data_IF_824577144114
#
_entry.id   IF_824577144114
#
_cell.length_a   1.000
_cell.length_b   1.000
_cell.length_c   1.000
_cell.angle_alpha   90.00
_cell.angle_beta   90.00
_cell.angle_gamma   90.00
#
_symmetry.space_group_name_H-M   'P 1'
#
loop_
_entity.id
_entity.type
_entity.pdbx_description
1 polymer ?
#
# COMPACT_ATOMS: atom_id res chain seq x y z
N UNK A 1 7.19 -16.12 -15.21
CA UNK A 1 6.18 -15.46 -14.39
C UNK A 1 6.79 -14.95 -13.29
N UNK A 2 6.08 -13.52 -13.29
CA UNK A 2 6.42 -12.48 -12.46
C UNK A 2 5.61 -12.87 -11.42
N UNK A 3 6.37 -12.25 -10.15
CA UNK A 3 5.56 -12.50 -8.66
C UNK A 3 5.36 -10.79 -8.04
N UNK A 4 4.27 -10.34 -7.38
CA UNK A 4 4.37 -9.20 -6.61
C UNK A 4 3.82 -9.87 -5.36
N UNK A 5 4.51 -9.13 -3.92
CA UNK A 5 4.34 -9.06 -3.21
C UNK A 5 3.16 -8.26 -2.45
N UNK A 6 1.99 -8.45 -2.41
CA UNK A 6 1.34 -7.40 -1.43
C UNK A 6 0.57 -7.08 -0.18
N UNK A 7 1.33 -6.13 0.41
CA UNK A 7 1.71 -5.97 1.83
C UNK A 7 -0.13 -5.08 2.23
N UNK A 8 -0.13 -5.75 3.55
CA UNK A 8 -1.57 -4.70 4.10
C UNK A 8 -1.57 -4.85 5.63
N UNK A 9 -2.00 -4.23 6.58
CA UNK A 9 -2.11 -3.85 7.65
C UNK A 9 -2.72 -5.02 8.66
N UNK A 10 -1.89 -5.18 9.67
CA UNK A 10 -2.85 -6.00 11.23
C UNK A 10 -3.50 -5.16 11.63
N UNK A 11 -3.60 -3.55 11.67
CA UNK A 11 -3.76 -2.59 12.73
C UNK A 11 -5.74 -2.25 12.77
N UNK A 12 -6.53 -3.19 14.02
CA UNK A 12 -7.71 -2.94 13.50
C UNK A 12 -8.41 -1.65 14.14
N UNK A 13 -7.22 -0.78 14.73
CA UNK A 13 -8.07 0.37 15.37
C UNK A 13 -7.25 1.48 15.55
N UNK A 14 -7.83 2.78 15.57
CA UNK A 14 -7.06 4.38 15.68
C UNK A 14 -6.70 3.72 17.62
N UNK A 15 -5.16 4.25 17.23
CA UNK A 15 -4.47 4.18 18.66
C UNK A 15 -5.17 5.08 19.70
N UNK A 16 -6.08 6.43 19.67
CA UNK A 16 -6.37 7.71 19.88
C UNK A 16 -7.69 7.23 20.39
N UNK A 17 -8.79 6.65 19.71
CA UNK A 17 -10.34 6.40 20.16
C UNK A 17 -10.86 4.95 19.57
N UNK A 18 -11.77 4.77 20.11
CA UNK A 18 -12.61 3.45 20.21
C UNK A 18 -13.38 3.24 19.04
N UNK A 19 -12.31 3.87 17.87
CA UNK A 19 -13.05 3.57 16.39
C UNK A 19 -11.97 2.23 15.71
N UNK A 20 -12.72 1.39 14.88
CA UNK A 20 -12.16 0.28 14.11
C UNK A 20 -11.45 0.92 12.63
N UNK A 21 -10.51 0.46 12.29
CA UNK A 21 -10.02 0.60 11.47
C UNK A 21 -9.38 -0.66 10.26
N UNK A 22 -8.54 -0.39 9.42
CA UNK A 22 -7.96 -1.80 9.01
C UNK A 22 -7.70 -0.92 7.65
N UNK A 23 -7.33 -2.48 6.83
CA UNK A 23 -7.09 -2.30 5.26
C UNK A 23 -8.46 -1.26 4.63
N UNK A 24 -8.24 -0.35 3.72
CA UNK A 24 -9.30 -0.03 3.01
C UNK A 24 -9.70 -0.98 1.69
N UNK A 25 -10.36 -1.69 1.64
CA UNK A 25 -10.67 -2.94 0.46
C UNK A 25 -10.45 -2.82 -0.43
N UNK A 26 -11.21 -1.86 -1.09
CA UNK A 26 -10.42 -1.27 -2.80
C UNK A 26 -9.32 -1.36 -3.21
N UNK A 27 -8.49 -0.91 -1.99
CA UNK A 27 -7.47 -0.57 -2.40
C UNK A 27 -5.98 -1.74 -3.10
N UNK A 28 -6.66 -2.83 -2.55
CA UNK A 28 -6.11 -4.28 -2.27
C UNK A 28 -6.57 -5.25 -2.98
N UNK A 29 -8.17 -5.13 -3.87
CA UNK A 29 -9.13 -5.45 -4.72
C UNK A 29 -8.59 -4.39 -6.38
N UNK A 30 -8.96 -3.84 -6.35
CA UNK A 30 -8.95 -2.94 -7.84
C UNK A 30 -7.44 -2.75 -8.04
N UNK A 31 -6.03 -3.05 -7.18
CA UNK A 31 -4.97 -3.50 -7.38
C UNK A 31 -4.83 -4.76 -8.43
N UNK A 32 -5.79 -6.09 -7.67
CA UNK A 32 -5.43 -7.48 -7.80
C UNK A 32 -6.03 -7.92 -9.08
N UNK A 33 -7.21 -7.18 -9.43
CA UNK A 33 -7.91 -7.35 -10.49
C UNK A 33 -7.03 -7.32 -11.71
N UNK A 34 -6.06 -6.17 -11.85
CA UNK A 34 -5.36 -5.70 -13.01
C UNK A 34 -4.41 -7.19 -13.43
N UNK A 35 -3.93 -7.65 -12.58
CA UNK A 35 -3.44 -9.17 -13.08
C UNK A 35 -3.83 -10.34 -12.43
N UNK A 36 -5.19 -10.42 -12.34
CA UNK A 36 -6.09 -11.72 -11.98
C UNK A 36 -6.83 -12.87 -13.33
N UNK A 37 -6.10 -11.87 -14.30
CA UNK A 37 -6.67 -12.61 -15.73
C UNK A 37 -5.24 -13.39 -16.23
N UNK A 38 -3.93 -12.47 -15.66
CA UNK A 38 -2.64 -13.36 -16.29
C UNK A 38 -2.01 -14.32 -15.73
N UNK A 39 -1.85 -15.47 -16.20
CA UNK A 39 -1.51 -16.87 -15.65
C UNK A 39 -0.07 -16.65 -15.80
N UNK A 40 0.61 -15.59 -16.08
CA UNK A 40 2.23 -15.67 -15.89
C UNK A 40 2.30 -14.53 -14.11
N UNK A 41 1.50 -13.95 -13.78
CA UNK A 41 1.73 -13.39 -12.28
C UNK A 41 1.10 -13.90 -11.47
N UNK A 42 1.92 -14.04 -10.72
CA UNK A 42 1.58 -14.75 -8.93
C UNK A 42 1.56 -13.72 -7.70
N UNK A 43 0.53 -13.50 -6.93
CA UNK A 43 0.31 -12.03 -6.10
C UNK A 43 0.17 -13.33 -4.69
N UNK A 44 1.01 -13.06 -3.72
CA UNK A 44 1.45 -13.70 -2.48
C UNK A 44 0.74 -12.30 -1.30
N UNK A 45 0.18 -12.50 -0.71
CA UNK A 45 -0.45 -11.95 0.46
C UNK A 45 0.67 -11.97 1.88
N UNK A 46 1.27 -10.85 2.41
CA UNK A 46 1.98 -10.76 3.33
C UNK A 46 1.12 -9.22 4.49
N UNK A 47 1.51 -9.62 5.89
CA UNK A 47 1.09 -8.25 6.67
C UNK A 47 2.41 -8.58 7.79
N UNK A 48 2.04 -7.04 8.15
CA UNK A 48 3.53 -7.27 9.85
C UNK A 48 3.57 -8.16 10.36
N UNK A 49 2.68 -8.91 10.83
CA UNK A 49 2.42 -10.23 11.67
C UNK A 49 2.10 -10.97 11.19
N UNK A 50 1.45 -11.49 10.01
CA UNK A 50 0.74 -12.68 8.97
C UNK A 50 -0.78 -12.71 9.28
N UNK A 51 -1.19 -13.36 9.09
CA UNK A 51 -2.70 -14.16 9.97
C UNK A 51 -3.45 -12.90 9.19
N UNK A 52 -4.29 -12.99 10.20
CA UNK A 52 -5.76 -11.94 10.09
C UNK A 52 -5.19 -10.53 9.63
N UNK A 53 -6.23 -9.86 8.52
CA UNK A 53 -6.52 -8.40 8.12
C UNK A 53 -7.30 -7.80 8.70
N UNK A 54 -7.55 -6.97 8.91
CA UNK A 54 -8.99 -6.39 9.43
C UNK A 54 -8.98 -5.30 8.32
N UNK A 55 -10.42 -5.35 7.94
CA UNK A 55 -10.90 -4.41 7.28
C UNK A 55 -11.56 -3.26 7.60
N UNK A 56 -11.12 -1.94 7.36
CA UNK A 56 -11.63 -0.62 7.67
C UNK A 56 -13.47 -0.75 7.32
N UNK A 57 -14.26 -0.73 8.45
CA UNK A 57 -16.13 -0.54 8.35
C UNK A 57 -15.99 0.18 7.38
N UNK A 58 -15.48 1.93 6.97
CA UNK A 58 -15.73 2.56 6.14
C UNK A 58 -15.42 2.55 4.83
N UNK A 59 -14.60 1.45 5.08
CA UNK A 59 -14.45 0.70 3.29
C UNK A 59 -15.23 -0.09 2.85
N UNK A 60 -16.16 -0.76 3.90
CA UNK A 60 -17.04 -1.45 3.58
C UNK A 60 -18.59 -0.54 2.90
N UNK A 61 -18.28 0.68 3.02
CA UNK A 61 -19.80 1.43 3.20
C UNK A 61 -21.23 0.96 2.06
N UNK A 62 -22.29 1.53 2.26
CA UNK A 62 -23.24 0.58 1.91
C UNK A 62 -23.56 0.39 0.43
N UNK A 63 -22.47 0.94 -0.20
CA UNK A 63 -22.72 0.71 -1.44
C UNK A 63 -21.37 -0.24 -2.51
N UNK A 64 -20.71 -0.98 -2.03
CA UNK A 64 -19.38 -1.80 -2.94
C UNK A 64 -19.45 -1.70 -3.99
N UNK A 65 -18.30 -0.86 -4.85
CA UNK A 65 -18.08 -1.22 -6.56
C UNK A 65 -18.08 -2.66 -6.96
N UNK A 66 -18.64 -2.74 -8.05
CA UNK A 66 -18.79 -4.35 -8.59
C UNK A 66 -17.24 -5.20 -8.11
N UNK A 67 -16.28 -5.00 -8.63
CA UNK A 67 -14.70 -5.43 -8.09
C UNK A 67 -15.30 -5.87 -7.32
N UNK A 68 -14.77 -5.13 -5.76
CA UNK A 68 -14.62 -4.94 -4.49
C UNK A 68 -15.44 -5.73 -4.22
N UNK A 69 -16.49 -5.48 -3.92
CA UNK A 69 -17.63 -6.45 -4.18
C UNK A 69 -17.53 -8.25 -4.33
N UNK A 70 -17.18 -8.20 -5.44
CA UNK A 70 -16.91 -9.65 -5.87
C UNK A 70 -16.03 -10.19 -5.06
N UNK A 71 -14.43 -9.63 -5.17
CA UNK A 71 -13.61 -10.00 -4.17
C UNK A 71 -14.37 -10.56 -1.89
N UNK A 72 -15.15 -9.37 -2.05
CA UNK A 72 -15.50 -9.26 -0.66
C UNK A 72 -16.66 -10.59 -0.57
N UNK A 73 -17.23 -10.78 -1.46
CA UNK A 73 -18.22 -12.45 -1.22
C UNK A 73 -17.53 -13.31 -2.09
N UNK A 74 -16.20 -13.19 -2.08
CA UNK A 74 -15.52 -14.60 -2.77
C UNK A 74 -14.63 -15.13 -1.37
N UNK A 75 -15.46 -16.30 -0.99
CA UNK A 75 -14.36 -16.57 0.53
C UNK A 75 -13.01 -17.13 0.08
N UNK A 76 -12.39 -17.78 -0.85
CA UNK A 76 -10.96 -18.08 -1.50
C UNK A 76 -10.38 -16.79 -0.58
N UNK A 77 -10.41 -16.10 -1.56
CA UNK A 77 -9.85 -14.17 -1.29
C UNK A 77 -10.25 -13.84 0.41
N UNK A 78 -10.94 -13.86 0.59
CA UNK A 78 -11.46 -13.97 1.88
C UNK A 78 -10.61 -14.62 3.48
N UNK A 79 -10.34 -16.01 2.81
CA UNK A 79 -9.54 -16.64 3.72
C UNK A 79 -8.06 -16.40 3.20
N UNK A 80 -7.78 -15.91 2.47
CA UNK A 80 -6.71 -15.95 2.10
C UNK A 80 -6.13 -14.12 2.96
N UNK A 81 -7.33 -13.54 3.09
CA UNK A 81 -7.07 -12.17 4.00
C UNK A 81 -6.65 -12.87 5.31
N UNK A 82 -7.60 -13.63 6.08
CA UNK A 82 -7.57 -14.38 7.38
C UNK A 82 -6.25 -15.11 7.53
N UNK A 83 -5.64 -15.53 6.36
CA UNK A 83 -3.74 -16.22 6.37
C UNK A 83 -2.93 -15.65 5.98
N UNK A 84 -2.92 -14.41 5.93
CA UNK A 84 -1.65 -13.58 5.52
C UNK A 84 -0.05 -14.36 5.88
N UNK A 85 0.67 -14.45 4.74
CA UNK A 85 2.07 -14.42 5.03
C UNK A 85 2.29 -13.38 6.26
N UNK A 86 3.74 -13.70 7.07
CA UNK A 86 4.62 -12.71 7.71
C UNK A 86 6.25 -12.48 7.03
N UNK A 87 6.29 -11.28 6.93
CA UNK A 87 7.67 -10.92 6.44
C UNK A 87 8.77 -11.97 6.37
N UNK A 88 8.52 -12.73 7.65
CA UNK A 88 9.54 -13.70 7.56
C UNK A 88 9.41 -15.27 6.98
N UNK A 89 8.22 -15.39 6.46
CA UNK A 89 8.02 -15.88 5.51
C UNK A 89 8.18 -16.35 4.07
N UNK A 90 8.51 -14.67 4.00
CA UNK A 90 8.69 -14.59 2.19
C UNK A 90 10.72 -14.09 2.14
N UNK A 91 11.24 -14.76 1.01
CA UNK A 91 12.51 -13.98 0.48
C UNK A 91 12.07 -13.11 -0.96
N UNK A 92 13.13 -11.66 -0.47
CA UNK A 92 12.65 -11.03 -1.45
C UNK A 92 13.12 -10.95 -3.06
N UNK A 93 14.17 -12.25 -2.69
CA UNK A 93 14.37 -12.58 -4.32
C UNK A 93 13.58 -13.11 -5.34
N UNK A 94 12.23 -13.70 -4.56
CA UNK A 94 11.44 -13.98 -5.36
C UNK A 94 10.30 -13.30 -6.07
N UNK A 95 10.22 -11.75 -5.63
CA UNK A 95 9.24 -11.15 -6.02
C UNK A 95 9.85 -10.19 -6.95
N UNK A 96 9.00 -9.82 -8.24
CA UNK A 96 9.59 -8.23 -9.20
C UNK A 96 8.99 -7.02 -8.59
N UNK A 97 8.19 -6.83 -7.75
CA UNK A 97 7.21 -6.13 -7.09
C UNK A 97 7.22 -6.23 -5.69
N UNK A 98 7.04 -4.91 -4.27
CA UNK A 98 6.23 -5.25 -3.72
C UNK A 98 5.05 -4.06 -3.41
N UNK A 99 3.81 -3.94 -3.16
CA UNK A 99 2.76 -3.27 -3.18
C UNK A 99 2.68 -2.93 -1.87
N UNK A 100 2.18 -1.57 -1.78
CA UNK A 100 1.75 -1.41 -0.09
C UNK A 100 0.28 -0.84 -0.26
N UNK A 101 -0.67 -1.84 0.48
CA UNK A 101 -2.22 -0.85 0.24
C UNK A 101 -2.28 0.14 1.73
N UNK A 102 -3.00 0.51 1.61
CA UNK A 102 -3.46 1.55 2.44
C UNK A 102 -4.79 1.17 3.28
N UNK A 103 -5.47 2.19 3.46
CA UNK A 103 -6.10 2.64 5.23
C UNK A 103 -5.78 2.91 6.46
N UNK A 104 -6.01 3.46 7.22
CA UNK A 104 -5.25 3.99 8.37
C UNK A 104 -4.64 3.57 9.20
N UNK A 105 -4.63 1.98 9.79
CA UNK A 105 -3.95 0.91 10.28
C UNK A 105 -2.33 0.85 9.70
N UNK A 106 -2.12 1.58 8.37
CA UNK A 106 -0.86 1.61 8.21
C UNK A 106 -0.35 2.32 8.77
N UNK A 107 -0.73 3.42 9.67
CA UNK A 107 -0.21 4.54 10.13
C UNK A 107 0.80 4.15 11.60
N UNK A 108 -0.02 2.67 12.15
CA UNK A 108 0.82 2.38 13.05
C UNK A 108 1.74 1.27 13.03
N UNK A 109 1.72 0.41 11.79
CA UNK A 109 2.41 -0.91 11.61
C UNK A 109 3.64 -0.74 10.52
N UNK A 110 3.10 -0.24 9.52
CA UNK A 110 4.17 0.28 8.35
C UNK A 110 5.24 1.00 8.06
N UNK A 111 5.28 2.20 8.81
CA UNK A 111 6.49 3.12 9.33
C UNK A 111 8.21 2.32 10.23
N UNK A 112 7.91 1.88 11.10
CA UNK A 112 8.80 1.14 11.68
C UNK A 112 8.63 -0.52 11.51
N UNK A 113 8.32 -1.13 10.70
CA UNK A 113 8.61 -2.31 10.30
C UNK A 113 9.61 -2.52 9.35
N UNK A 114 10.78 -3.14 10.39
CA UNK A 114 12.12 -3.35 10.04
C UNK A 114 12.01 -4.61 9.10
N UNK A 115 11.20 -5.43 8.94
CA UNK A 115 11.49 -6.88 7.71
C UNK A 115 10.65 -6.01 6.58
N UNK A 116 9.38 -5.29 6.58
CA UNK A 116 9.00 -4.88 5.41
C UNK A 116 9.89 -3.76 4.99
N UNK A 117 10.60 -2.88 5.46
CA UNK A 117 11.55 -1.89 4.65
C UNK A 117 12.95 -2.71 4.26
N UNK A 118 13.69 -4.03 4.72
CA UNK A 118 14.49 -4.11 4.31
C UNK A 118 13.46 -5.36 2.83
N UNK A 119 12.66 -6.37 2.75
CA UNK A 119 12.64 -6.38 1.64
C UNK A 119 12.17 -5.42 0.72
N UNK A 120 11.21 -4.19 1.29
CA UNK A 120 11.32 -2.95 -0.05
C UNK A 120 12.91 -2.57 -0.56
N UNK A 121 13.49 -2.16 0.14
CA UNK A 121 15.21 -2.24 -0.16
C UNK A 121 15.73 -3.13 -0.99
N UNK A 122 15.30 -4.42 -0.60
CA UNK A 122 16.30 -5.67 -1.55
C UNK A 122 15.48 -5.23 -2.97
N UNK A 123 14.05 -6.02 -2.71
CA UNK A 123 13.18 -5.74 -4.22
C UNK A 123 13.79 -4.70 -5.24
N UNK A 124 13.92 -3.05 -4.39
CA UNK A 124 14.38 -2.24 -5.50
C UNK A 124 15.75 -2.22 -6.04
N UNK A 125 16.62 -2.91 -4.93
CA UNK A 125 18.23 -2.64 -5.32
C UNK A 125 18.51 -4.04 -6.32
N UNK A 126 17.94 -4.97 -6.30
CA UNK A 126 17.49 -5.75 -7.47
C UNK A 126 17.21 -5.84 -8.61
N UNK A 127 16.22 -4.87 -8.54
CA UNK A 127 15.69 -4.18 -10.06
C UNK A 127 13.98 -4.37 -10.41
N UNK A 128 13.55 -4.71 -9.02
CA UNK A 128 12.19 -4.81 -9.01
C UNK A 128 11.43 -3.40 -8.52
N UNK A 129 9.81 -3.44 -8.73
CA UNK A 129 9.01 -2.09 -8.49
C UNK A 129 8.77 -1.54 -7.02
N UNK A 130 8.69 -0.75 -6.42
CA UNK A 130 8.22 -0.63 -5.05
C UNK A 130 7.14 0.05 -5.54
N UNK A 131 6.02 -0.17 -4.33
CA UNK A 131 4.97 0.93 -4.69
C UNK A 131 3.81 1.02 -3.39
N UNK A 132 2.54 2.10 -3.60
CA UNK A 132 1.95 2.04 -2.45
C UNK A 132 1.10 3.23 -3.09
N UNK A 133 -0.37 3.06 -2.26
CA UNK A 133 -1.12 3.80 -2.32
C UNK A 133 -1.74 4.76 -1.01
N UNK A 134 -2.38 5.71 -1.00
CA UNK A 134 -2.82 6.47 0.28
C UNK A 134 -2.09 6.59 1.27
N UNK A 135 -2.66 5.72 2.25
CA UNK A 135 -1.46 5.57 3.58
C UNK A 135 -0.80 4.16 3.80
N UNK A 136 -0.96 3.69 2.72
CA UNK A 136 0.38 2.63 2.29
C UNK A 136 1.58 3.07 2.40
N UNK A 137 1.79 4.48 1.47
CA UNK A 137 2.88 4.63 1.46
C UNK A 137 3.59 5.69 2.17
N UNK A 138 3.25 5.20 3.78
CA UNK A 138 4.08 5.60 4.87
C UNK A 138 5.10 3.94 5.12
N UNK A 139 5.00 3.00 4.79
CA UNK A 139 5.62 1.98 4.38
C UNK A 139 7.64 2.57 3.97
N UNK A 140 7.66 3.66 3.15
CA UNK A 140 8.22 4.20 2.41
C UNK A 140 9.24 5.04 2.99
N UNK A 141 8.45 5.47 4.04
CA UNK A 141 9.13 6.60 4.90
C UNK A 141 10.85 6.44 5.58
N UNK A 142 10.93 5.13 5.72
CA UNK A 142 11.99 4.76 6.63
C UNK A 142 12.60 4.09 5.53
N UNK A 143 12.50 3.34 4.60
CA UNK A 143 13.35 2.42 4.01
C UNK A 143 14.57 2.94 3.31
N UNK A 144 15.77 2.72 4.01
CA UNK A 144 16.63 3.18 3.66
C UNK A 144 17.53 2.17 2.84
N UNK A 145 18.44 2.74 1.66
CA UNK A 145 18.98 1.92 0.79
C UNK A 145 20.43 1.47 1.19
N UNK A 146 21.18 0.28 0.56
CA UNK A 146 22.51 -0.11 1.11
C UNK A 146 23.80 1.30 1.24
N UNK A 147 23.24 2.55 0.00
CA UNK A 147 23.93 3.46 0.15
C UNK A 147 23.34 4.84 1.28
N UNK A 148 22.68 3.99 2.13
CA UNK A 148 22.34 5.20 3.41
C UNK A 148 21.20 5.95 3.27
N UNK A 149 21.19 6.33 2.00
CA UNK A 149 19.89 7.46 1.73
C UNK A 149 18.52 6.58 1.99
N UNK A 150 17.74 7.45 1.99
CA UNK A 150 16.09 7.16 1.81
C UNK A 150 15.76 6.71 0.75
N UNK A 151 15.14 5.61 0.45
CA UNK A 151 14.54 5.56 -0.98
C UNK A 151 13.95 6.32 -1.83
N UNK A 152 13.08 6.91 -1.11
CA UNK A 152 12.27 8.46 -1.57
C UNK A 152 12.95 9.66 -1.91
N UNK A 153 14.29 9.86 -1.02
CA UNK A 153 14.70 10.54 -0.72
C UNK A 153 15.06 12.03 -2.11
N UNK A 154 15.38 11.42 -3.18
CA UNK A 154 15.80 11.43 -4.77
C UNK A 154 14.40 11.62 -5.62
N UNK A 155 13.23 11.05 -4.87
CA UNK A 155 12.21 10.81 -5.49
C UNK A 155 10.71 12.16 -5.76
N UNK A 156 9.85 11.84 -6.70
CA UNK A 156 8.75 12.03 -6.62
C UNK A 156 8.01 11.38 -6.29
N UNK A 157 6.81 11.66 -5.08
CA UNK A 157 5.99 10.87 -4.37
C UNK A 157 4.63 11.26 -4.72
N UNK A 158 3.89 10.42 -4.11
CA UNK A 158 2.26 11.33 -3.74
C UNK A 158 1.94 10.32 -2.42
N UNK A 159 0.44 10.28 -2.04
CA UNK A 159 0.03 9.40 -0.97
C UNK A 159 -0.97 10.71 -0.35
N UNK A 160 -1.76 10.15 0.32
CA UNK A 160 -2.83 10.67 1.17
C UNK A 160 -2.75 11.42 1.88
N UNK A 161 -3.55 13.06 1.11
CA UNK A 161 -3.07 14.35 1.29
C UNK A 161 -3.53 15.05 2.72
N UNK A 162 -3.15 16.11 3.10
CA UNK A 162 -3.71 16.62 4.81
C UNK A 162 -5.33 17.03 4.23
N UNK A 163 -5.39 17.69 3.02
CA UNK A 163 -6.60 17.97 2.59
C UNK A 163 -7.80 17.11 3.08
N UNK A 164 -7.46 15.90 2.62
CA UNK A 164 -8.53 14.39 2.73
C UNK A 164 -8.14 13.63 3.99
N UNK A 165 -7.07 14.08 4.31
CA UNK A 165 -7.34 13.83 6.16
C UNK A 165 -8.08 14.59 6.85
N UNK A 166 -8.68 15.67 6.94
CA UNK A 166 -9.53 17.28 7.41
C UNK A 166 -10.34 16.76 6.79
N UNK A 167 -10.74 16.10 5.54
CA UNK A 167 -12.34 15.82 5.14
C UNK A 167 -12.35 14.47 5.62
N UNK A 168 -11.95 13.54 5.76
CA UNK A 168 -11.93 12.64 7.03
C UNK A 168 -11.90 12.42 8.50
N UNK A 169 -11.95 13.81 8.82
CA UNK A 169 -12.33 13.95 9.70
C UNK A 169 -10.89 13.20 10.98
N UNK A 170 -10.04 13.23 10.68
CA UNK A 170 -8.97 12.19 11.54
C UNK A 170 -7.29 13.04 11.76
N UNK A 171 -7.41 14.09 11.22
CA UNK A 171 -6.12 14.79 11.89
C UNK A 171 -5.33 14.71 13.22
N UNK A 172 -6.40 14.70 14.13
CA UNK A 172 -6.33 14.90 15.32
C UNK A 172 -5.87 13.14 15.99
N UNK A 173 -6.45 12.39 14.90
CA UNK A 173 -6.43 11.45 15.79
C UNK A 173 -5.16 10.03 15.17
N UNK A 174 -4.49 10.49 13.68
CA UNK A 174 -3.23 9.96 13.20
C UNK A 174 -2.04 10.09 14.34
N UNK A 175 -1.17 9.53 13.93
CA UNK A 175 -0.15 9.95 14.98
C UNK A 175 1.42 10.79 14.11
N UNK A 176 0.46 11.21 13.07
CA UNK A 176 1.62 12.23 12.38
C UNK A 176 0.61 12.21 10.43
N UNK A 177 1.03 12.99 10.41
CA UNK A 177 0.28 13.16 8.57
C UNK A 177 1.07 12.51 7.62
N UNK A 178 0.60 12.07 6.95
CA UNK A 178 2.01 11.85 5.72
C UNK A 178 1.86 12.50 4.74
N UNK A 179 1.38 13.77 4.38
CA UNK A 179 1.72 13.96 3.37
C UNK A 179 3.23 15.36 3.86
N UNK A 180 2.99 15.69 4.87
CA UNK A 180 3.92 16.66 6.20
C UNK A 180 5.44 15.51 5.85
N UNK A 181 5.26 14.50 6.37
CA UNK A 181 6.19 13.19 6.41
C UNK A 181 6.92 12.93 5.05
N UNK A 182 6.17 12.91 3.94
CA UNK A 182 6.97 12.59 2.83
C UNK A 182 7.04 14.25 2.16
N UNK A 183 6.88 15.40 2.47
CA UNK A 183 7.53 16.66 2.20
C UNK A 183 8.83 16.47 2.85
N UNK A 184 9.23 15.97 3.78
CA UNK A 184 10.57 16.48 5.02
C UNK A 184 11.65 15.41 4.21
N UNK A 185 10.99 13.97 3.50
CA UNK A 185 11.52 12.77 3.37
C UNK A 185 11.97 12.72 1.55
N UNK A 186 11.08 12.89 0.86
CA UNK A 186 11.29 12.86 -0.36
C UNK A 186 11.23 14.44 -1.32
N UNK A 187 11.86 14.38 -2.36
CA UNK A 187 12.71 15.68 -3.15
C UNK A 187 11.27 16.17 -3.57
N UNK A 188 10.10 15.80 -3.73
CA UNK A 188 8.90 16.50 -4.08
C UNK A 188 7.57 15.40 -3.99
N UNK A 189 7.02 16.35 -3.27
CA UNK A 189 5.29 16.17 -2.89
C UNK A 189 4.57 16.33 -3.93
N UNK A 190 3.27 15.58 -4.53
CA UNK A 190 2.66 16.29 -5.62
C UNK A 190 1.41 15.23 -5.25
N UNK A 191 0.46 16.27 -5.63
CA UNK A 191 -1.21 15.29 -5.06
C UNK A 191 -2.05 16.34 -7.11
N UNK A 192 -3.18 15.71 -6.58
CA UNK A 192 -4.16 16.14 -7.30
C UNK A 192 -5.27 16.46 -6.10
N UNK A 193 -6.25 17.28 -6.77
CA UNK A 193 -7.87 17.48 -6.03
C UNK A 193 -7.95 16.19 -5.14
N UNK A 194 -8.73 16.52 -3.60
CA UNK A 194 -8.47 15.31 -2.92
C UNK A 194 -9.47 14.59 -3.60
N UNK A 195 -9.83 13.17 -3.02
CA UNK A 195 -10.34 11.73 -4.16
C UNK A 195 -10.15 11.70 -5.47
N UNK A 196 -9.36 12.58 -5.97
CA UNK A 196 -9.44 12.35 -7.49
C UNK A 196 -8.27 11.38 -7.58
N UNK A 197 -8.14 10.32 -8.75
CA UNK A 197 -6.96 9.75 -9.22
C UNK A 197 -5.94 10.31 -9.49
N UNK A 198 -4.50 10.20 -8.80
CA UNK A 198 -3.46 10.55 -9.38
C UNK A 198 -2.11 9.83 -8.44
N UNK A 199 -1.20 9.77 -9.74
CA UNK A 199 -0.08 8.72 -9.39
C UNK A 199 1.16 9.32 -9.71
N UNK A 200 2.40 9.18 -8.87
CA UNK A 200 3.64 9.40 -9.67
C UNK A 200 4.22 7.96 -9.66
N UNK A 201 4.89 8.12 -10.97
CA UNK A 201 6.25 7.29 -11.43
C UNK A 201 7.60 7.79 -11.76
N UNK A 202 8.09 7.57 -10.82
CA UNK A 202 9.94 7.62 -10.50
C UNK A 202 10.37 6.52 -11.07
N UNK A 203 11.32 6.06 -11.62
CA UNK A 203 12.09 5.15 -12.30
C UNK A 203 11.33 4.08 -11.68
N UNK A 204 11.49 3.00 -10.76
CA UNK A 204 10.97 2.06 -10.13
C UNK A 204 10.22 2.00 -8.92
N UNK A 205 9.62 3.68 -8.57
CA UNK A 205 8.90 3.69 -7.51
C UNK A 205 7.42 4.20 -7.90
N UNK A 206 5.89 3.72 -7.58
CA UNK A 206 5.05 4.25 -8.02
C UNK A 206 4.53 4.40 -6.54
N UNK A 207 3.44 5.55 -6.62
CA UNK A 207 2.86 5.74 -5.23
C UNK A 207 2.18 6.71 -5.92
N UNK A 208 0.66 5.85 -5.32
CA UNK A 208 -0.96 6.81 -5.39
C UNK A 208 -1.47 7.42 -4.28
N UNK A 209 -2.60 8.26 -4.86
CA UNK A 209 -2.79 9.50 -3.44
C UNK A 209 -3.39 8.83 -2.68
N UNK A 210 -4.56 8.10 -3.12
CA UNK A 210 -5.84 7.77 -2.16
C UNK A 210 -6.55 6.23 -2.96
N UNK A 211 -8.08 6.09 -2.52
CA UNK A 211 -8.26 4.40 -2.89
C UNK A 211 -8.66 4.69 -4.33
N UNK A 212 -9.03 6.12 -5.18
CA UNK A 212 -9.63 6.24 -6.50
C UNK A 212 -7.91 5.69 -7.42
N UNK A 213 -6.49 5.65 -6.95
CA UNK A 213 -5.55 5.84 -7.21
C UNK A 213 -5.46 4.18 -7.74
N UNK A 214 -5.98 3.39 -6.65
CA UNK A 214 -5.48 1.87 -6.60
C UNK A 214 -5.03 1.02 -8.30
N UNK A 215 -6.08 1.12 -9.02
CA UNK A 215 -6.15 0.89 -10.36
C UNK A 215 -4.78 1.26 -10.92
N UNK A 216 -4.52 2.75 -11.17
CA UNK A 216 -3.73 3.66 -11.92
C UNK A 216 -2.41 3.26 -11.21
N UNK A 217 -2.31 3.11 -9.92
CA UNK A 217 -0.79 2.45 -9.43
C UNK A 217 -0.87 0.91 -9.80
N UNK A 218 -1.70 -0.12 -10.28
CA UNK A 218 -0.95 -1.35 -10.81
C UNK A 218 -0.96 -1.39 -11.88
N UNK A 219 -1.57 -0.44 -12.66
CA UNK A 219 -1.41 -0.26 -14.28
C UNK A 219 0.23 0.43 -14.53
N UNK A 220 0.48 1.09 -14.10
CA UNK A 220 1.79 1.26 -13.55
C UNK A 220 2.55 0.35 -13.34
N UNK A 221 2.51 -0.37 -12.29
CA UNK A 221 3.74 -1.59 -11.98
C UNK A 221 3.13 -2.63 -12.74
N UNK A 222 2.24 -2.59 -13.68
CA UNK A 222 2.24 -3.53 -14.92
C UNK A 222 3.22 -3.69 -16.31
N UNK A 223 3.14 -2.11 -16.65
CA UNK A 223 3.97 -1.38 -17.46
C UNK A 223 5.27 -1.51 -16.99
N UNK A 224 5.58 -1.55 -15.62
CA UNK A 224 7.06 -1.73 -15.82
C UNK A 224 7.42 -3.11 -15.35
N UNK A 225 6.87 -4.20 -15.03
CA UNK A 225 6.73 -5.55 -15.19
C UNK A 225 7.16 -5.92 -16.40
N UNK A 226 6.55 -5.26 -17.57
CA UNK A 226 6.60 -5.52 -18.98
C UNK A 226 5.05 -6.32 -19.40
N UNK A 227 4.26 -6.63 -18.34
CA UNK A 227 2.99 -6.63 -18.48
C UNK A 227 1.88 -6.24 -19.53
#
# INVERSE_FOLDING_TARGET
MKKILVVLTNVDKYATKDEPTGLWLSEATHFIEEFDHNENVQIDLVSPNGGNVPLDPKSLGDSLDASTKAYYENESFMNKLKNTLKPSEVSASDYDAIYFTGGHGTMWDFPDNVELQELSREIYEKGGVVSGVCHGVTALLNVKLSNGLLLINDKTVSGFTNEEEALAQQTEYVPFLLEDALRERAAQYNKAAAFSSYVTTDGRLVTGQNPQSSKAVAESVKLLLGL
#
